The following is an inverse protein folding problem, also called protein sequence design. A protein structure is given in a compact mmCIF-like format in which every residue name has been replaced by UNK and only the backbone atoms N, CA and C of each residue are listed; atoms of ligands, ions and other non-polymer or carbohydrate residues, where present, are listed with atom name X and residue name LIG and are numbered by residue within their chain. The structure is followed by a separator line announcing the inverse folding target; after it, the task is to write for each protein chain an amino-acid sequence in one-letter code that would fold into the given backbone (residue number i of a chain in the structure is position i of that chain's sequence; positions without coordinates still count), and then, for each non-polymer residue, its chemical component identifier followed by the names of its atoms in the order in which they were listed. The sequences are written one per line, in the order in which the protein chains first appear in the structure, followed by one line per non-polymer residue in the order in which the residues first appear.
data_IF_152509318683
#
_entry.id   IF_152509318683
#
_cell.length_a   1.000
_cell.length_b   1.000
_cell.length_c   1.000
_cell.angle_alpha   90.00
_cell.angle_beta   90.00
_cell.angle_gamma   90.00
#
_symmetry.space_group_name_H-M   'P 1'
#
loop_
_entity.id
_entity.type
_entity.pdbx_description
1 polymer ?
#
# COMPACT_ATOMS: atom_id res chain seq x y z
N UNK A 1 -29.71 30.33 -13.08
CA UNK A 1 -28.98 29.67 -14.17
C UNK A 1 -27.42 29.31 -13.44
N UNK A 2 -27.17 28.16 -13.53
CA UNK A 2 -26.59 27.03 -12.90
C UNK A 2 -25.42 26.71 -13.67
N UNK A 3 -24.58 26.19 -13.71
CA UNK A 3 -23.49 25.94 -14.77
C UNK A 3 -23.66 24.27 -14.96
N UNK A 4 -24.12 23.71 -15.62
CA UNK A 4 -23.96 22.31 -15.66
C UNK A 4 -22.11 21.58 -15.65
N UNK A 5 -21.62 20.65 -15.11
CA UNK A 5 -20.46 20.37 -14.66
C UNK A 5 -20.61 19.26 -15.91
N UNK A 6 -20.28 19.26 -17.21
CA UNK A 6 -19.65 18.86 -18.09
C UNK A 6 -18.59 17.57 -17.90
N UNK A 7 -19.21 16.21 -17.50
CA UNK A 7 -17.95 14.79 -17.27
C UNK A 7 -17.74 14.78 -18.99
N UNK A 8 -16.00 14.99 -19.22
CA UNK A 8 -16.14 14.37 -20.24
C UNK A 8 -15.57 13.07 -20.46
N UNK A 9 -16.36 12.13 -21.46
CA UNK A 9 -16.03 10.92 -21.93
C UNK A 9 -14.92 10.64 -23.12
N UNK A 10 -13.96 10.20 -22.91
CA UNK A 10 -12.94 10.35 -23.86
C UNK A 10 -13.28 8.87 -24.37
N UNK A 11 -13.46 8.72 -26.03
CA UNK A 11 -13.61 7.63 -26.94
C UNK A 11 -11.98 7.22 -27.21
N UNK A 12 -12.27 5.69 -27.07
CA UNK A 12 -11.07 5.00 -27.82
C UNK A 12 -9.75 4.83 -28.96
N UNK A 13 -8.84 4.06 -28.09
CA UNK A 13 -7.88 3.53 -29.03
C UNK A 13 -7.87 2.04 -29.43
N UNK A 14 -8.68 0.88 -30.34
CA UNK A 14 -8.95 0.06 -29.96
C UNK A 14 -7.02 -0.63 -30.47
N UNK A 15 -6.37 -1.49 -29.53
CA UNK A 15 -5.45 -1.62 -29.96
C UNK A 15 -5.41 -3.44 -30.10
N UNK A 16 -4.58 -4.03 -30.37
CA UNK A 16 -4.97 -5.34 -31.05
C UNK A 16 -5.48 -6.73 -29.61
N UNK A 17 -5.93 -6.92 -30.20
CA UNK A 17 -5.99 -9.02 -30.29
C UNK A 17 -5.54 -9.79 -29.14
N UNK A 18 -5.46 -9.84 -28.04
CA UNK A 18 -5.35 -11.19 -26.81
C UNK A 18 -4.73 -10.17 -25.90
N UNK A 19 -5.38 -9.58 -25.45
CA UNK A 19 -5.47 -7.80 -24.08
C UNK A 19 -6.10 -9.00 -22.77
N UNK A 20 -4.99 -9.85 -22.10
CA UNK A 20 -5.36 -10.15 -20.61
C UNK A 20 -6.03 -9.36 -20.24
N UNK A 21 -7.33 -8.98 -19.70
CA UNK A 21 -8.05 -7.56 -19.27
C UNK A 21 -6.53 -7.35 -18.31
N UNK A 22 -6.33 -6.00 -18.88
CA UNK A 22 -4.72 -5.73 -18.88
C UNK A 22 -5.06 -5.25 -17.06
N UNK A 23 -4.17 -6.19 -15.86
CA UNK A 23 -3.49 -6.03 -14.73
C UNK A 23 -3.74 -4.76 -14.52
N UNK A 24 -4.41 -3.51 -14.48
CA UNK A 24 -4.45 -2.12 -14.40
C UNK A 24 -4.89 -2.42 -12.55
N UNK A 25 -3.75 -0.79 -12.53
CA UNK A 25 -3.56 -0.69 -10.96
C UNK A 25 -2.25 -1.04 -10.45
N UNK A 26 -1.88 -0.02 -9.16
CA UNK A 26 -0.40 -0.24 -8.42
C UNK A 26 -0.51 -1.67 -8.02
N UNK A 27 0.22 -2.53 -7.22
CA UNK A 27 0.47 -3.94 -6.78
C UNK A 27 -0.17 -3.91 -5.51
N UNK A 28 -0.02 -2.72 -4.58
CA UNK A 28 -1.23 -2.82 -3.95
C UNK A 28 -2.92 -3.01 -3.53
N UNK A 29 -3.41 -2.18 -4.97
CA UNK A 29 -4.82 -2.20 -5.29
C UNK A 29 -4.89 -3.61 -5.79
N UNK A 30 -3.90 -4.28 -6.46
CA UNK A 30 -4.02 -5.64 -6.64
C UNK A 30 -4.06 -6.42 -5.51
N UNK A 31 -3.34 -6.40 -4.99
CA UNK A 31 -3.54 -7.33 -3.84
C UNK A 31 -4.55 -7.11 -2.92
N UNK A 32 -4.94 -5.92 -2.70
CA UNK A 32 -6.30 -5.51 -2.22
C UNK A 32 -7.65 -6.09 -2.86
N UNK A 33 -7.63 -6.35 -4.08
CA UNK A 33 -8.86 -6.43 -5.29
C UNK A 33 -9.21 -5.44 -5.21
N UNK A 34 -8.79 -4.52 -4.95
CA UNK A 34 -9.74 -2.96 -4.88
C UNK A 34 -9.48 -1.86 -6.47
N UNK A 35 -10.41 -1.32 -6.79
CA UNK A 35 -9.90 -0.31 -8.04
C UNK A 35 -8.88 0.52 -7.75
N UNK A 36 -8.33 0.73 -8.54
CA UNK A 36 -6.98 1.65 -8.51
C UNK A 36 -7.47 2.69 -9.57
N UNK A 37 -7.24 4.05 -9.17
CA UNK A 37 -7.27 5.44 -9.76
C UNK A 37 -6.13 5.60 -11.14
N UNK A 38 -5.40 4.83 -10.61
CA UNK A 38 -3.99 4.85 -11.38
C UNK A 38 -3.63 6.26 -11.80
N UNK A 39 -3.43 7.15 -11.45
CA UNK A 39 -2.94 8.53 -11.28
C UNK A 39 -1.69 8.07 -10.15
N UNK A 40 -0.48 7.91 -10.66
CA UNK A 40 0.87 8.11 -10.29
C UNK A 40 0.87 9.33 -10.36
N UNK A 41 1.16 9.60 -8.30
CA UNK A 41 1.72 10.90 -8.13
C UNK A 41 3.50 10.92 -8.47
N UNK A 42 4.49 12.08 -7.91
CA UNK A 42 5.59 11.98 -7.95
C UNK A 42 6.34 11.56 -7.43
N UNK A 43 6.20 10.61 -6.64
CA UNK A 43 6.69 9.38 -5.50
C UNK A 43 6.02 8.14 -6.09
N UNK A 44 5.71 7.69 -7.66
CA UNK A 44 5.08 6.82 -8.09
C UNK A 44 3.58 6.13 -7.23
N UNK A 45 3.15 6.24 -6.17
CA UNK A 45 2.16 6.03 -5.74
C UNK A 45 0.66 6.54 -5.90
N UNK A 46 -0.36 5.23 -6.72
CA UNK A 46 -1.67 6.02 -6.67
C UNK A 46 -1.90 6.87 -5.62
N UNK A 47 -3.23 7.71 -6.13
CA UNK A 47 -3.75 8.30 -5.06
C UNK A 47 -4.68 7.84 -3.97
N UNK A 48 -5.26 6.42 -4.32
CA UNK A 48 -5.75 5.80 -3.52
C UNK A 48 -5.19 5.43 -2.08
N UNK A 49 -3.63 4.73 -2.45
CA UNK A 49 -3.05 4.58 -1.76
C UNK A 49 -2.98 5.60 -0.82
N UNK A 50 -2.40 6.59 -1.33
CA UNK A 50 -2.15 7.87 -0.45
C UNK A 50 -3.39 7.94 0.58
N UNK A 51 -4.48 8.57 -0.18
CA UNK A 51 -5.81 8.70 0.48
C UNK A 51 -6.05 7.96 1.95
N UNK A 52 -5.36 6.06 1.55
CA UNK A 52 -6.07 5.12 2.44
C UNK A 52 -4.54 5.32 3.44
N UNK A 53 -3.87 5.96 3.42
CA UNK A 53 -2.07 5.74 4.34
C UNK A 53 -1.94 4.35 3.70
N UNK A 54 -1.76 3.60 2.67
CA UNK A 54 -1.41 2.47 2.35
C UNK A 54 -0.06 2.69 1.46
N UNK A 55 0.90 1.57 2.13
CA UNK A 55 2.05 2.17 1.21
C UNK A 55 1.95 1.47 -0.67
N UNK A 56 2.62 2.13 -1.30
CA UNK A 56 2.15 1.81 -2.31
C UNK A 56 2.98 1.01 -3.14
N UNK A 57 3.07 0.10 -3.78
CA UNK A 57 4.48 -1.07 -3.88
C UNK A 57 4.37 -0.23 -5.70
N UNK A 58 3.83 0.75 -6.29
CA UNK A 58 4.28 1.22 -7.67
C UNK A 58 3.21 0.39 -8.45
N UNK A 59 3.52 0.86 -9.87
CA UNK A 59 2.84 0.27 -11.04
C UNK A 59 3.92 -0.21 -11.32
N UNK A 60 3.77 -1.57 -12.65
CA UNK A 60 4.07 -2.79 -13.14
C UNK A 60 3.52 -3.56 -14.20
N UNK A 61 3.89 -3.39 -15.37
CA UNK A 61 3.40 -4.57 -16.11
C UNK A 61 3.43 -5.86 -15.92
N UNK A 62 5.11 -6.74 -15.54
CA UNK A 62 5.09 -7.75 -14.59
C UNK A 62 4.67 -8.15 -13.39
N UNK A 63 4.14 -8.91 -13.11
CA UNK A 63 3.99 -9.65 -11.90
C UNK A 63 5.33 -10.06 -11.08
N UNK A 64 5.77 -9.14 -10.14
CA UNK A 64 7.21 -9.96 -9.22
C UNK A 64 7.18 -11.67 -8.46
N UNK A 65 7.93 -11.41 -8.84
CA UNK A 65 7.74 -12.89 -8.38
C UNK A 65 7.62 -13.61 -6.60
N UNK A 66 7.45 -12.51 -5.94
CA UNK A 66 7.52 -12.77 -4.18
C UNK A 66 5.62 -12.55 -4.17
N UNK A 67 5.23 -11.97 -5.69
CA UNK A 67 3.70 -11.72 -5.34
C UNK A 67 2.77 -13.16 -6.38
N UNK A 68 3.90 -14.12 -7.06
CA UNK A 68 3.78 -15.30 -7.91
C UNK A 68 3.74 -16.28 -6.72
N UNK A 69 4.66 -16.64 -6.14
CA UNK A 69 4.28 -17.64 -4.43
C UNK A 69 3.83 -17.07 -3.98
N UNK A 70 2.72 -17.93 -3.61
CA UNK A 70 1.22 -17.67 -3.32
C UNK A 70 0.82 -17.57 -2.10
N UNK A 71 2.19 -17.97 -1.25
CA UNK A 71 1.47 -17.33 0.13
C UNK A 71 2.12 -16.03 0.64
N UNK A 72 3.23 -15.33 -0.37
CA UNK A 72 3.12 -13.98 0.12
C UNK A 72 1.75 -12.59 -0.13
N UNK A 73 0.65 -13.35 -1.16
CA UNK A 73 -0.49 -12.22 -1.03
C UNK A 73 -1.38 -12.40 -0.46
N UNK A 74 -1.54 -13.19 0.84
CA UNK A 74 -2.58 -13.59 1.40
C UNK A 74 -2.39 -12.94 2.70
N UNK A 75 -0.89 -13.24 2.89
CA UNK A 75 0.02 -12.43 4.38
C UNK A 75 -0.51 -11.01 3.98
N UNK A 76 0.27 -10.28 2.88
CA UNK A 76 -0.05 -8.83 2.76
C UNK A 76 -1.05 -8.26 2.61
N UNK A 77 -2.61 -8.67 2.19
CA UNK A 77 -3.73 -8.78 2.41
C UNK A 77 -4.00 -8.79 3.16
N UNK A 78 -4.38 -9.82 4.18
CA UNK A 78 -4.67 -9.65 5.90
C UNK A 78 -3.84 -8.45 6.65
N UNK A 79 -2.50 -7.93 6.31
CA UNK A 79 -1.89 -6.64 7.30
C UNK A 79 -2.98 -5.76 6.30
N UNK A 80 -3.09 -5.58 5.33
CA UNK A 80 -3.73 -4.49 4.70
C UNK A 80 -5.10 -4.09 5.44
N UNK A 81 -5.66 -5.57 5.55
CA UNK A 81 -6.87 -5.06 6.10
C UNK A 81 -7.18 -4.79 7.45
N UNK A 82 -6.25 -5.45 8.63
CA UNK A 82 -6.21 -5.21 10.16
C UNK A 82 -5.83 -3.93 9.90
N UNK A 83 -4.67 -2.95 9.13
CA UNK A 83 -4.94 -1.63 8.70
C UNK A 83 -5.88 -0.43 8.75
N UNK A 84 -6.85 -1.20 7.92
CA UNK A 84 -7.62 -0.29 7.50
C UNK A 84 -8.95 -0.70 8.73
N UNK A 85 -9.21 -1.90 9.12
CA UNK A 85 -9.80 -1.97 10.16
C UNK A 85 -9.24 -1.07 11.75
N UNK A 86 -8.11 -0.87 11.77
CA UNK A 86 -8.19 -0.18 12.73
C UNK A 86 -8.01 1.12 12.97
N UNK A 87 -7.87 1.71 11.83
CA UNK A 87 -8.38 3.29 11.28
C UNK A 87 -9.60 3.74 11.10
N UNK A 88 -10.51 2.70 11.24
CA UNK A 88 -12.07 2.84 10.86
C UNK A 88 -12.26 3.30 9.43
N UNK A 89 -11.51 3.25 8.73
CA UNK A 89 -11.52 3.03 7.13
C UNK A 89 -12.52 2.01 6.01
N UNK A 90 -12.95 0.80 7.12
CA UNK A 90 -13.36 -0.18 6.92
C UNK A 90 -15.44 0.47 6.79
N UNK A 91 -16.41 0.44 5.91
CA UNK A 91 -17.32 0.80 6.26
C UNK A 91 -18.91 -0.67 6.62
N UNK A 92 -18.83 -0.14 7.48
CA UNK A 92 -19.74 -1.37 8.13
C UNK A 92 -19.33 -2.23 8.90
N UNK A 93 -18.11 -1.99 9.61
CA UNK A 93 -17.27 -2.79 10.78
C UNK A 93 -17.52 -1.71 11.78
N UNK A 94 -18.45 -2.59 13.08
CA UNK A 94 -19.00 -1.59 14.09
C UNK A 94 -18.26 -1.76 14.98
N UNK A 95 -16.94 -2.12 15.05
CA UNK A 95 -15.79 -2.38 15.80
C UNK A 95 -14.78 -1.48 16.12
N UNK A 96 -14.80 -0.18 17.11
CA UNK A 96 -14.40 0.48 17.52
C UNK A 96 -13.11 -0.21 18.24
N UNK A 97 -11.64 0.05 17.95
CA UNK A 97 -10.72 0.00 18.37
C UNK A 97 -10.15 -0.33 19.92
N UNK A 98 -10.31 -1.27 20.44
CA UNK A 98 -9.06 -0.67 21.80
C UNK A 98 -8.27 0.25 21.64
N UNK A 99 -8.17 1.61 21.69
CA UNK A 99 -7.11 2.67 21.87
C UNK A 99 -6.09 2.22 22.50
N UNK A 100 -4.68 1.52 21.94
CA UNK A 100 -3.46 1.64 22.38
C UNK A 100 -2.95 3.29 22.41
N UNK A 101 -3.38 3.96 23.58
CA UNK A 101 -2.63 4.78 23.16
C UNK A 101 -1.12 4.91 23.40
N UNK A 102 -0.48 5.31 22.81
CA UNK A 102 1.67 5.77 22.52
C UNK A 102 2.24 5.19 21.81
N UNK A 103 2.10 5.35 20.54
CA UNK A 103 2.94 5.54 19.23
C UNK A 103 2.19 6.28 18.41
N UNK A 104 3.49 7.30 17.66
CA UNK A 104 3.43 7.70 16.64
C UNK A 104 2.85 6.81 15.30
N UNK A 105 1.94 7.17 14.03
CA UNK A 105 0.78 6.26 13.86
C UNK A 105 2.11 5.70 12.65
N UNK A 106 2.20 4.87 12.72
CA UNK A 106 3.35 3.77 11.95
C UNK A 106 2.67 4.30 10.56
N UNK A 107 2.59 4.61 9.59
CA UNK A 107 2.60 4.12 8.39
C UNK A 107 3.08 2.43 7.69
N UNK A 108 2.28 2.09 6.96
CA UNK A 108 2.89 0.11 7.47
C UNK A 108 3.72 0.43 6.35
N UNK A 109 4.85 0.23 6.57
CA UNK A 109 5.99 -0.29 5.81
C UNK A 109 5.80 -1.96 5.50
N UNK A 110 5.99 -2.15 4.53
CA UNK A 110 6.00 -3.04 3.61
C UNK A 110 7.18 -4.01 2.85
N UNK A 111 7.88 -3.15 2.66
CA UNK A 111 9.48 -3.62 2.42
C UNK A 111 10.64 -3.82 3.68
N UNK A 112 10.87 -5.37 3.23
CA UNK A 112 11.18 -5.41 4.51
C UNK A 112 12.71 -5.35 4.50
N UNK A 113 13.51 -4.12 5.04
CA UNK A 113 15.02 -4.19 5.09
C UNK A 113 15.66 -4.28 6.31
N UNK A 114 16.60 -5.41 5.88
CA UNK A 114 17.29 -5.85 7.00
C UNK A 114 18.31 -5.19 7.79
N UNK A 115 17.81 -4.99 8.89
CA UNK A 115 17.89 -4.40 10.09
C UNK A 115 19.16 -3.87 9.93
N UNK A 116 19.78 -3.04 9.49
CA UNK A 116 21.11 -2.23 10.32
C UNK A 116 21.23 -2.48 11.26
N UNK A 117 22.84 -3.07 11.48
CA UNK A 117 23.13 -3.18 12.95
C UNK A 117 23.25 -2.51 14.02
N UNK A 118 22.79 -2.87 14.91
CA UNK A 118 22.85 -2.06 16.40
C UNK A 118 24.24 -2.20 16.63
N UNK A 119 25.21 -1.18 16.31
CA UNK A 119 26.37 -1.70 17.18
C UNK A 119 26.48 -1.14 18.28
N UNK A 120 26.00 -2.38 19.34
CA UNK A 120 26.02 -2.21 21.02
C UNK A 120 27.44 -0.95 21.20
N UNK A 121 27.32 -0.19 21.38
CA UNK A 121 28.85 0.47 22.47
C UNK A 121 28.98 -0.62 24.00
N UNK A 122 29.97 -1.36 24.33
CA UNK A 122 30.24 -1.55 25.62
C UNK A 122 31.24 -0.52 25.79
N UNK A 123 30.79 0.46 26.57
CA UNK A 123 31.65 0.99 27.67
C UNK A 123 32.41 -0.43 28.63
N UNK A 124 33.55 -0.19 28.97
CA UNK A 124 34.13 -0.88 29.94
C UNK A 124 35.39 0.50 30.47
N UNK A 125 34.83 0.84 31.78
CA UNK A 125 35.91 1.67 32.77
C UNK A 125 36.49 0.45 33.80
N UNK A 126 37.76 1.02 34.02
CA UNK A 126 38.84 0.30 35.52
C UNK A 126 39.73 -0.02 34.57
N UNK A 127 41.29 0.64 35.36
CA UNK A 127 41.78 1.46 36.63
C UNK A 127 42.30 0.32 37.64
N UNK A 128 43.35 0.00 37.90
CA UNK A 128 44.48 -0.83 38.34
C UNK A 128 45.14 -1.85 37.50
N UNK A 129 46.55 -1.88 38.08
CA UNK A 129 48.00 -0.77 38.82
C UNK A 129 48.55 -0.14 38.35
#
# INVERSE_FOLDING_TARGET
PSPVKQTRKGAGVPKAKGAVRAKSGCYTCRIRRKKCDEQADGSGSCQTCVRLRLECLGFGAKRPDWMREGNSVPVLRERIKQFLASQGMIKGHSGAAPRSTDKEPPLLTLSVEPTSTPTMGTRTVSSRD
#
